data_IF_578622650861
#
_entry.id   IF_578622650861
#
_cell.length_a   1.000
_cell.length_b   1.000
_cell.length_c   1.000
_cell.angle_alpha   90.00
_cell.angle_beta   90.00
_cell.angle_gamma   90.00
#
_symmetry.space_group_name_H-M   'P 1'
#
loop_
_entity.id
_entity.type
_entity.pdbx_description
1 polymer ?
#
# COMPACT_ATOMS: atom_id res chain seq x y z
N UNK A 1 -0.60 -27.88 15.40
CA UNK A 1 -0.56 -26.50 14.33
C UNK A 1 0.71 -26.19 15.30
N UNK A 2 1.50 -25.27 14.91
CA UNK A 2 2.87 -24.41 16.07
C UNK A 2 1.84 -23.23 15.77
N UNK A 3 1.65 -22.36 16.93
CA UNK A 3 1.99 -21.09 17.04
C UNK A 3 1.16 -20.40 16.22
N UNK A 4 3.05 -20.15 15.75
CA UNK A 4 3.22 -18.91 14.87
C UNK A 4 2.38 -18.84 13.15
N UNK A 5 2.11 -20.29 12.75
CA UNK A 5 1.81 -20.57 11.38
C UNK A 5 0.27 -20.04 11.73
N UNK A 6 -0.59 -20.17 13.33
CA UNK A 6 -1.88 -19.67 13.33
C UNK A 6 -1.97 -18.36 12.88
N UNK A 7 -0.96 -17.91 13.56
CA UNK A 7 -0.70 -16.11 13.89
C UNK A 7 -0.78 -15.54 12.73
N UNK A 8 0.31 -16.54 11.82
CA UNK A 8 0.51 -15.43 10.07
C UNK A 8 -0.76 -15.45 9.06
N UNK A 9 -1.94 -16.98 9.50
CA UNK A 9 -2.66 -16.78 8.94
C UNK A 9 -4.07 -15.41 9.64
N UNK A 10 -4.12 -15.37 10.81
CA UNK A 10 -4.89 -14.80 11.45
C UNK A 10 -4.51 -12.97 10.99
N UNK A 11 -3.08 -12.81 10.92
CA UNK A 11 -2.48 -11.70 10.64
C UNK A 11 -2.92 -11.53 8.98
N UNK A 12 -2.84 -12.45 7.98
CA UNK A 12 -2.92 -12.03 6.74
C UNK A 12 -4.80 -11.52 6.19
N UNK A 13 -5.48 -12.58 7.17
CA UNK A 13 -7.08 -12.27 7.22
C UNK A 13 -7.11 -11.04 7.32
N UNK A 14 -6.45 -10.70 8.88
CA UNK A 14 -6.79 -9.31 9.32
C UNK A 14 -6.47 -8.26 8.23
N UNK A 15 -5.16 -8.00 7.80
CA UNK A 15 -4.64 -7.14 6.58
C UNK A 15 -5.90 -7.20 5.18
N UNK A 16 -6.39 -8.35 5.00
CA UNK A 16 -7.28 -8.67 4.11
C UNK A 16 -8.74 -7.44 4.30
N UNK A 17 -9.21 -8.01 5.78
CA UNK A 17 -9.89 -6.80 6.72
C UNK A 17 -9.83 -5.32 6.25
N UNK A 18 -8.72 -4.96 6.65
CA UNK A 18 -8.18 -3.47 6.62
C UNK A 18 -8.57 -3.09 5.05
N UNK A 19 -7.43 -3.77 4.53
CA UNK A 19 -7.82 -3.73 2.70
C UNK A 19 -9.21 -3.25 2.54
N UNK A 20 -10.30 -4.19 2.84
CA UNK A 20 -11.44 -3.76 2.31
C UNK A 20 -12.37 -2.89 3.06
N UNK A 21 -12.00 -3.06 4.39
CA UNK A 21 -12.33 -1.26 5.15
C UNK A 21 -12.21 0.05 4.34
N UNK A 22 -10.76 0.27 3.96
CA UNK A 22 -10.20 1.22 3.36
C UNK A 22 -11.10 1.34 2.01
N UNK A 23 -11.38 0.39 1.45
CA UNK A 23 -11.96 0.08 -0.07
C UNK A 23 -13.59 0.90 0.03
N UNK A 24 -14.16 0.67 1.42
CA UNK A 24 -15.60 0.83 1.45
C UNK A 24 -15.71 2.03 2.17
N UNK A 25 -14.41 2.84 3.17
CA UNK A 25 -14.35 3.92 3.86
C UNK A 25 -14.27 4.85 2.18
N UNK A 26 -13.63 4.66 1.55
CA UNK A 26 -13.14 5.58 0.20
C UNK A 26 -14.32 5.50 -1.31
N UNK A 27 -15.16 4.14 -0.76
CA UNK A 27 -16.28 4.49 -1.70
C UNK A 27 -17.58 5.08 -1.00
N UNK A 28 -17.63 5.25 0.11
CA UNK A 28 -18.48 6.10 1.22
C UNK A 28 -18.37 7.59 0.65
N UNK A 29 -17.07 7.93 0.01
CA UNK A 29 -16.74 9.01 0.12
C UNK A 29 -16.53 9.73 -1.38
N UNK A 30 -17.26 8.64 -2.35
CA UNK A 30 -17.73 8.76 -3.66
C UNK A 30 -16.93 7.80 -4.64
N UNK A 31 -15.61 7.25 -4.03
CA UNK A 31 -15.00 6.00 -5.16
C UNK A 31 -15.51 5.39 -5.36
N UNK A 32 -15.15 4.84 -6.41
CA UNK A 32 -15.71 3.12 -6.78
C UNK A 32 -14.80 2.24 -7.06
N UNK A 33 -14.53 1.24 -6.24
CA UNK A 33 -13.16 0.67 -5.96
C UNK A 33 -13.49 -0.95 -5.46
N UNK A 34 -12.58 -1.44 -6.35
CA UNK A 34 -13.19 -3.32 -5.94
C UNK A 34 -11.99 -3.72 -5.20
N UNK A 35 -12.25 -4.11 -4.19
CA UNK A 35 -10.45 -4.87 -3.44
C UNK A 35 -10.07 -6.10 -4.58
N UNK A 36 -8.69 -5.97 -4.75
CA UNK A 36 -8.17 -7.33 -5.43
C UNK A 36 -7.36 -7.57 -4.67
N UNK A 37 -6.84 -7.92 -3.56
CA UNK A 37 -6.15 -8.19 -2.97
C UNK A 37 -5.53 -9.43 -2.41
N UNK A 38 -6.50 -10.53 -2.74
CA UNK A 38 -6.61 -12.01 -2.65
C UNK A 38 -6.40 -12.40 -4.37
N UNK A 39 -5.98 -12.14 -5.15
CA UNK A 39 -5.67 -12.03 -6.97
C UNK A 39 -4.02 -11.62 -6.89
N UNK A 40 -3.79 -12.54 -8.32
CA UNK A 40 -1.78 -12.02 -8.67
C UNK A 40 -2.38 -10.69 -9.13
N UNK A 41 -2.80 -9.90 -8.67
CA UNK A 41 -2.38 -8.82 -8.96
C UNK A 41 -1.30 -7.87 -8.17
N UNK A 42 -0.88 -6.53 -8.97
CA UNK A 42 -0.12 -5.79 -8.25
C UNK A 42 -0.05 -4.65 -7.42
N UNK A 43 -1.60 -4.76 -7.00
CA UNK A 43 -2.01 -3.91 -6.41
C UNK A 43 -3.51 -4.74 -5.56
N UNK A 44 -3.58 -3.89 -4.61
CA UNK A 44 -4.83 -4.64 -3.76
C UNK A 44 -6.39 -3.80 -3.83
N UNK A 45 -6.60 -2.86 -4.36
CA UNK A 45 -7.68 -2.29 -5.10
C UNK A 45 -7.41 -1.46 -6.38
N UNK A 46 -8.60 -1.72 -6.93
CA UNK A 46 -8.62 -0.88 -8.55
C UNK A 46 -9.78 -0.40 -8.64
N UNK A 47 -10.09 0.79 -9.43
CA UNK A 47 -11.54 1.22 -10.00
C UNK A 47 -11.59 2.59 -10.55
N UNK A 48 -11.91 3.69 -9.33
CA UNK A 48 -12.23 4.75 -9.99
C UNK A 48 -12.36 5.80 -8.92
N UNK A 49 -11.51 6.97 -9.05
CA UNK A 49 -11.47 8.13 -7.67
C UNK A 49 -12.95 8.87 -7.65
N UNK A 50 -13.46 9.50 -6.82
CA UNK A 50 -14.48 10.45 -7.07
C UNK A 50 -14.69 11.14 -8.12
N UNK A 51 -13.59 11.13 -8.62
CA UNK A 51 -13.53 12.54 -9.74
C UNK A 51 -13.79 11.61 -10.75
N UNK A 52 -13.68 10.73 -10.87
CA UNK A 52 -13.40 9.62 -12.54
C UNK A 52 -13.01 8.83 -12.68
N UNK A 53 -11.50 9.48 -12.25
CA UNK A 53 -10.07 8.80 -12.65
C UNK A 53 -10.05 7.56 -12.59
N UNK A 54 -9.55 6.35 -13.12
CA UNK A 54 -9.13 5.82 -13.18
C UNK A 54 -7.70 4.75 -12.45
N UNK A 55 -7.73 4.19 -11.38
CA UNK A 55 -7.06 4.02 -9.96
C UNK A 55 -6.64 2.97 -9.87
N UNK A 56 -5.35 2.34 -9.61
CA UNK A 56 -4.79 1.69 -8.67
C UNK A 56 -4.21 2.09 -7.15
N UNK A 57 -4.38 1.42 -6.51
CA UNK A 57 -4.01 1.35 -5.12
C UNK A 57 -3.55 -0.06 -4.29
N UNK A 58 -1.88 0.40 -4.02
CA UNK A 58 -1.45 -0.62 -3.04
C UNK A 58 -1.28 0.02 -1.80
N UNK A 59 -2.15 -1.16 -0.63
CA UNK A 59 -2.15 -0.95 0.38
C UNK A 59 -1.04 -1.45 1.08
N UNK A 60 -0.65 -0.45 2.73
CA UNK A 60 0.62 -1.29 3.45
C UNK A 60 0.05 -0.76 4.75
N UNK A 61 -0.16 -1.63 5.69
CA UNK A 61 -0.43 -1.45 7.34
C UNK A 61 0.74 -1.38 8.11
N UNK A 62 1.58 -0.37 8.66
CA UNK A 62 2.41 -0.60 9.79
C UNK A 62 2.13 -0.92 10.96
N UNK A 63 2.81 -1.67 12.22
CA UNK A 63 2.48 -1.11 13.61
C UNK A 63 2.92 -0.25 14.02
N UNK A 64 4.29 0.39 13.45
CA UNK A 64 4.94 1.59 14.11
C UNK A 64 5.17 2.52 13.08
N UNK A 65 5.11 3.90 13.53
CA UNK A 65 5.36 4.86 13.00
C UNK A 65 6.68 5.29 12.11
N UNK A 66 6.88 5.80 11.56
CA UNK A 66 8.32 6.18 10.80
C UNK A 66 7.92 7.39 9.63
N UNK A 67 8.75 8.36 9.77
CA UNK A 67 8.34 9.46 9.08
C UNK A 67 8.31 9.65 7.68
N UNK A 68 9.27 8.90 7.18
CA UNK A 68 9.55 8.29 5.65
C UNK A 68 9.08 6.66 5.89
N UNK A 69 7.94 6.78 4.76
CA UNK A 69 6.88 5.71 4.49
C UNK A 69 8.43 4.50 3.58
N UNK A 70 8.19 3.15 3.60
CA UNK A 70 9.40 2.06 3.05
C UNK A 70 8.28 1.62 1.22
N UNK A 71 8.81 2.01 0.22
CA UNK A 71 7.88 1.58 -1.03
C UNK A 71 9.04 0.32 -1.63
N UNK A 72 8.80 -0.77 -1.57
CA UNK A 72 9.64 -1.57 -2.29
C UNK A 72 9.90 -1.48 -3.58
N UNK A 73 11.34 -1.44 -4.28
CA UNK A 73 11.35 -0.81 -5.61
C UNK A 73 10.28 -2.11 -6.42
N UNK A 74 10.57 -3.01 -6.44
CA UNK A 74 10.09 -4.28 -7.17
C UNK A 74 8.31 -4.13 -6.87
N UNK A 75 7.70 -3.00 -6.11
CA UNK A 75 6.14 -3.18 -6.04
C UNK A 75 6.05 -1.56 -7.00
N UNK A 76 7.12 -0.80 -6.53
CA UNK A 76 6.83 0.62 -7.43
C UNK A 76 7.10 -0.06 -8.94
N UNK A 77 8.02 -0.55 -9.58
CA UNK A 77 8.52 -0.51 -10.54
C UNK A 77 6.68 -1.45 -11.50
N UNK A 78 6.31 -2.41 -10.49
CA UNK A 78 4.88 -3.35 -11.00
C UNK A 78 4.09 -2.05 -11.67
N UNK A 79 4.01 -1.57 -10.90
CA UNK A 79 2.85 -0.09 -10.60
C UNK A 79 2.98 0.69 -11.75
N UNK A 80 3.84 1.16 -11.81
CA UNK A 80 5.24 2.01 -12.89
C UNK A 80 4.69 1.34 -14.34
N UNK A 81 4.80 0.18 -14.46
CA UNK A 81 4.27 -1.40 -16.00
C UNK A 81 2.99 -0.47 -16.06
N UNK A 82 2.27 -0.17 -15.32
CA UNK A 82 0.55 0.15 -15.77
C UNK A 82 0.75 1.46 -16.43
N UNK A 83 -0.63 1.06 -17.45
CA UNK A 83 -0.59 2.62 -18.26
C UNK A 83 -0.25 3.88 -17.58
N UNK A 84 0.33 4.98 -18.14
CA UNK A 84 0.88 5.91 -17.33
C UNK A 84 -1.06 7.05 -17.13
N UNK A 85 -1.80 6.44 -18.01
CA UNK A 85 -3.37 7.57 -17.83
C UNK A 85 -3.85 6.86 -16.39
N UNK A 86 -3.03 5.47 -15.88
CA UNK A 86 -3.86 5.38 -14.62
C UNK A 86 -3.25 5.58 -13.40
N UNK A 87 -4.02 6.34 -12.15
CA UNK A 87 -3.18 6.92 -11.19
C UNK A 87 -3.01 5.56 -10.36
N UNK A 88 -1.66 6.13 -9.89
CA UNK A 88 -0.60 4.74 -9.02
C UNK A 88 -0.79 5.49 -7.72
N UNK A 89 -1.90 4.95 -6.61
CA UNK A 89 -1.53 5.22 -5.36
C UNK A 89 -1.06 4.11 -4.50
N UNK A 90 0.24 4.45 -3.42
CA UNK A 90 0.32 3.97 -2.81
C UNK A 90 -0.08 4.91 -1.07
N UNK A 91 -1.35 3.69 -0.34
CA UNK A 91 -1.12 3.65 0.98
C UNK A 91 -0.88 3.47 1.69
N UNK A 92 -0.36 4.23 3.32
CA UNK A 92 0.47 3.84 3.98
C UNK A 92 -1.04 4.15 5.28
N UNK A 93 -0.93 3.12 6.45
CA UNK A 93 -1.61 3.42 7.92
C UNK A 93 -0.55 2.81 8.11
N UNK A 94 -0.30 3.79 9.72
CA UNK A 94 0.23 3.35 10.62
C UNK A 94 -0.08 3.99 11.70
N UNK A 95 0.58 3.78 13.26
CA UNK A 95 -0.54 4.76 14.57
C UNK A 95 -0.80 6.15 14.37
N UNK A 96 0.29 6.96 13.57
CA UNK A 96 -0.20 7.94 13.60
C UNK A 96 -1.21 8.12 12.62
N UNK A 97 -1.42 7.67 11.55
CA UNK A 97 -2.69 8.06 10.41
C UNK A 97 -2.65 7.61 9.08
N UNK A 98 -3.70 8.01 7.96
CA UNK A 98 -3.48 7.40 6.87
C UNK A 98 -2.68 8.23 5.64
N UNK A 99 -1.90 7.58 5.23
CA UNK A 99 -1.03 8.59 3.64
C UNK A 99 -1.50 8.17 2.13
N UNK A 100 -1.48 8.81 1.65
CA UNK A 100 -1.43 8.39 0.31
C UNK A 100 -0.80 9.06 -0.78
N UNK A 101 0.13 8.48 -1.31
CA UNK A 101 1.20 8.99 -2.21
C UNK A 101 0.56 8.94 -3.79
N UNK A 102 0.34 9.79 -4.21
CA UNK A 102 0.46 9.83 -5.94
C UNK A 102 1.68 9.75 -6.84
N UNK A 103 1.69 8.44 -6.71
CA UNK A 103 3.07 7.70 -7.50
C UNK A 103 3.58 8.07 -9.02
N UNK A 104 2.45 8.69 -9.35
CA UNK A 104 2.42 9.29 -10.97
C UNK A 104 3.41 10.61 -10.79
N UNK A 105 2.97 11.33 -9.44
CA UNK A 105 3.32 12.71 -9.41
C UNK A 105 4.87 13.05 -8.48
N UNK A 106 5.40 11.98 -7.79
CA UNK A 106 6.02 12.31 -7.24
C UNK A 106 7.29 11.79 -7.53
N UNK A 107 8.64 12.75 -7.30
CA UNK A 107 9.72 11.30 -7.35
C UNK A 107 9.89 11.01 -6.21
N UNK A 108 10.61 9.75 -6.69
CA UNK A 108 11.02 9.16 -5.23
C UNK A 108 12.02 8.55 -5.48
N UNK A 109 13.17 9.63 -6.06
CA UNK A 109 14.24 9.94 -5.97
C UNK A 109 15.08 8.05 -6.22
N UNK A 110 16.28 8.17 -5.64
CA UNK A 110 16.89 6.46 -6.32
C UNK A 110 16.59 5.61 -4.42
N UNK A 111 16.71 4.05 -4.92
CA UNK A 111 16.40 3.71 -4.16
C UNK A 111 17.32 3.13 -3.40
N UNK A 112 17.18 2.96 -2.18
CA UNK A 112 18.39 2.25 -1.41
C UNK A 112 17.88 0.70 -0.69
N UNK A 113 18.94 0.11 -0.27
CA UNK A 113 19.04 -1.67 0.31
C UNK A 113 18.33 -0.60 1.84
N UNK A 114 17.68 -2.07 1.97
CA UNK A 114 16.87 -2.00 3.46
C UNK A 114 16.65 -3.99 3.73
N UNK A 115 16.91 -3.82 5.26
CA UNK A 115 16.45 -5.36 5.56
C UNK A 115 14.69 -5.10 5.59
N UNK A 116 14.62 -6.32 4.69
CA UNK A 116 13.09 -6.74 4.51
C UNK A 116 12.57 -8.12 4.85
N UNK A 117 11.61 -8.24 5.37
CA UNK A 117 11.05 -9.75 5.26
C UNK A 117 10.76 -10.49 3.79
N UNK A 118 11.40 -11.43 3.56
CA UNK A 118 11.46 -12.08 2.01
C UNK A 118 9.66 -11.61 1.93
N UNK A 119 9.03 -12.79 2.53
CA UNK A 119 7.46 -12.57 1.93
C UNK A 119 6.98 -11.79 3.51
N UNK A 120 5.46 -11.74 3.08
CA UNK A 120 4.31 -11.16 3.82
C UNK A 120 4.38 -11.92 5.58
N UNK A 121 4.57 -12.91 5.20
CA UNK A 121 4.42 -13.80 6.66
C UNK A 121 5.42 -13.95 7.45
N UNK A 122 4.80 -13.55 8.52
CA UNK A 122 5.77 -13.40 9.80
C UNK A 122 6.54 -14.55 10.15
N UNK A 123 7.94 -14.18 10.21
CA UNK A 123 9.19 -15.50 10.58
C UNK A 123 9.57 -15.78 9.34
N UNK A 124 9.51 -15.03 8.29
CA UNK A 124 10.10 -14.88 7.12
C UNK A 124 11.29 -14.74 7.47
N UNK A 125 12.49 -14.84 7.10
CA UNK A 125 14.00 -14.46 6.83
C UNK A 125 14.00 -12.78 6.33
N UNK A 126 14.85 -12.19 6.72
CA UNK A 126 14.97 -10.83 6.25
C UNK A 126 16.50 -10.84 5.20
N UNK A 127 15.86 -10.17 3.96
CA UNK A 127 16.56 -9.99 2.97
C UNK A 127 16.76 -8.66 2.70
N UNK A 128 18.09 -7.99 1.71
CA UNK A 128 18.39 -7.01 1.28
C UNK A 128 17.26 -6.98 0.29
N UNK A 129 16.35 -5.98 0.45
CA UNK A 129 15.50 -5.34 -0.93
C UNK A 129 15.95 -3.75 -0.86
N UNK A 130 15.84 -3.23 -2.25
CA UNK A 130 15.91 -1.75 -3.01
C UNK A 130 14.82 -1.17 -2.29
N UNK A 131 14.34 0.07 -1.87
CA UNK A 131 13.31 0.54 -1.37
C UNK A 131 13.24 1.64 -2.06
N UNK A 132 12.21 2.33 -1.85
CA UNK A 132 11.93 4.09 -2.12
C UNK A 132 11.75 4.39 -0.41
N UNK A 133 12.43 5.87 -0.22
CA UNK A 133 11.46 5.99 1.06
C UNK A 133 10.70 7.60 0.68
N UNK A 134 9.28 7.19 1.01
CA UNK A 134 8.59 8.25 0.95
C UNK A 134 8.28 9.21 2.02
N UNK A 135 8.41 10.81 2.25
CA UNK A 135 8.18 11.45 3.21
C UNK A 135 6.83 11.57 3.20
N UNK A 136 6.16 11.62 4.61
CA UNK A 136 5.17 11.75 4.93
C UNK A 136 4.62 13.27 4.21
N UNK A 137 5.33 14.29 4.82
CA UNK A 137 4.87 15.70 3.83
C UNK A 137 4.42 15.49 2.56
N UNK A 138 5.09 14.45 1.73
CA UNK A 138 4.48 14.76 0.11
C UNK A 138 3.11 13.64 0.08
N UNK A 139 2.54 12.93 1.14
CA UNK A 139 1.55 12.74 1.32
C UNK A 139 0.53 13.59 0.45
N UNK A 140 -0.47 13.21 -0.79
CA UNK A 140 -1.52 14.48 -1.26
C UNK A 140 -2.95 14.46 -0.55
N UNK A 141 -3.39 13.26 0.58
CA UNK A 141 -4.36 13.46 1.11
C UNK A 141 -4.02 13.28 2.67
N UNK A 142 -4.65 14.47 3.39
CA UNK A 142 -4.08 14.65 4.98
C UNK A 142 -5.55 13.99 5.47
N UNK A 143 -6.66 14.11 4.30
CA UNK A 143 -7.82 14.39 5.60
C UNK A 143 -8.35 13.56 4.44
N UNK A 144 -9.32 12.29 4.73
CA UNK A 144 -9.76 11.45 3.80
C UNK A 144 -11.42 12.40 3.86
N UNK A 145 -12.11 12.66 4.27
CA UNK A 145 -12.69 13.55 4.09
C UNK A 145 -13.09 14.75 3.46
N UNK A 146 -12.27 15.02 2.89
CA UNK A 146 -12.15 16.37 1.86
C UNK A 146 -12.53 15.86 0.60
#
# INVERSE_FOLDING_TARGET
>A
MPFHIIDNMAKLDTIHQFEKAIVAILNLDGWNLKWSGAKYEHYDAKGYTAKGFPVVIEMKFRNDYYENKLLEKYKYDKLMEIDEDIVKIYFVNDPNGNYFFWLNKLDVGEPKDFWCPETSFWGSKKVKKKCYLLNEKESVIKNINK
#
